data_IF_722179367705
#
_entry.id   IF_722179367705
#
_cell.length_a   1.000
_cell.length_b   1.000
_cell.length_c   1.000
_cell.angle_alpha   90.00
_cell.angle_beta   90.00
_cell.angle_gamma   90.00
#
_symmetry.space_group_name_H-M   'P 1'
#
loop_
_entity.id
_entity.type
_entity.pdbx_description
1 polymer ?
#
# COMPACT_ATOMS: atom_id res chain seq x y z
N UNK A 1 -33.47 -9.28 22.37
CA UNK A 1 -32.78 -8.20 21.17
C UNK A 1 -31.23 -8.96 20.87
N UNK A 2 -30.87 -9.12 19.48
CA UNK A 2 -29.87 -9.61 18.99
C UNK A 2 -29.64 -8.46 18.18
N UNK A 3 -28.16 -7.88 19.09
CA UNK A 3 -27.54 -7.08 18.88
C UNK A 3 -26.87 -7.34 17.55
N UNK A 4 -27.18 -7.00 16.45
CA UNK A 4 -26.77 -7.10 14.76
C UNK A 4 -25.54 -6.18 15.01
N UNK A 5 -24.16 -6.86 15.68
CA UNK A 5 -22.73 -6.03 14.70
C UNK A 5 -23.08 -5.53 13.14
N UNK A 6 -23.30 -4.52 13.49
CA UNK A 6 -23.26 -3.85 12.05
C UNK A 6 -22.93 -3.74 11.38
N UNK A 7 -23.07 -3.91 10.06
CA UNK A 7 -22.14 -4.10 8.58
C UNK A 7 -21.62 -2.80 8.55
N UNK A 8 -21.13 -2.55 9.10
CA UNK A 8 -19.71 -1.34 9.62
C UNK A 8 -18.85 -2.24 8.31
N UNK A 9 -19.02 -2.73 6.81
CA UNK A 9 -17.32 -2.40 6.15
C UNK A 9 -18.03 -1.67 4.92
N UNK A 10 -17.68 -0.38 5.56
CA UNK A 10 -17.89 0.85 4.34
C UNK A 10 -16.18 0.29 3.68
N UNK A 11 -16.62 0.14 2.32
CA UNK A 11 -15.37 -0.66 1.66
C UNK A 11 -13.99 -0.11 2.03
N UNK A 12 -13.31 -0.03 2.91
CA UNK A 12 -12.01 0.52 2.85
C UNK A 12 -11.53 1.03 1.91
N UNK A 13 -11.06 2.10 1.54
CA UNK A 13 -10.35 2.55 0.35
C UNK A 13 -8.94 2.00 0.37
N UNK A 14 -8.11 1.22 -0.66
CA UNK A 14 -7.24 0.49 -0.53
C UNK A 14 -5.78 1.18 0.28
N UNK A 15 -5.87 2.67 -0.15
CA UNK A 15 -4.90 3.78 -0.05
C UNK A 15 -5.15 3.90 1.68
N UNK A 16 -6.14 4.32 2.19
CA UNK A 16 -6.20 3.89 3.47
C UNK A 16 -5.77 2.89 4.42
N UNK A 17 -6.32 1.73 3.79
CA UNK A 17 -6.19 0.43 4.55
C UNK A 17 -4.58 0.08 4.60
N UNK A 18 -3.71 0.98 3.46
CA UNK A 18 -2.42 0.69 3.47
C UNK A 18 -1.82 1.40 4.15
N UNK A 19 -2.34 2.67 4.54
CA UNK A 19 -1.44 3.91 4.83
C UNK A 19 -1.93 3.33 6.36
N UNK A 20 -2.84 2.66 7.13
CA UNK A 20 -2.99 2.90 8.53
C UNK A 20 -1.89 1.37 8.38
N UNK A 21 -1.14 0.63 8.25
CA UNK A 21 -0.10 -0.19 8.07
C UNK A 21 1.33 0.06 8.10
N UNK A 22 1.08 1.73 7.49
CA UNK A 22 2.50 2.02 7.54
C UNK A 22 3.16 2.86 9.08
N UNK A 23 4.64 2.86 9.58
CA UNK A 23 5.25 3.10 10.58
C UNK A 23 4.98 5.09 10.54
N UNK A 24 5.22 5.26 11.47
CA UNK A 24 4.79 6.75 11.54
C UNK A 24 6.14 7.47 10.64
N UNK A 25 7.37 6.68 11.09
CA UNK A 25 8.76 7.39 10.17
C UNK A 25 8.61 6.98 8.46
N UNK A 26 7.68 6.19 8.27
CA UNK A 26 7.30 6.20 6.83
C UNK A 26 6.51 7.16 6.05
N UNK A 27 5.85 7.52 7.02
CA UNK A 27 4.37 8.35 6.87
C UNK A 27 5.44 10.28 7.05
N UNK A 28 6.37 10.07 7.93
CA UNK A 28 7.26 11.85 7.78
C UNK A 28 7.41 11.52 6.46
N UNK A 29 7.67 10.81 5.26
CA UNK A 29 8.29 11.34 4.02
C UNK A 29 7.17 11.17 2.96
N UNK A 30 6.03 11.15 3.11
CA UNK A 30 4.86 11.55 2.46
C UNK A 30 4.26 12.56 2.37
N UNK A 31 4.42 13.25 1.09
CA UNK A 31 3.56 14.37 1.13
C UNK A 31 2.34 14.46 1.20
N UNK A 32 1.45 14.78 2.17
CA UNK A 32 0.34 14.95 2.05
C UNK A 32 -0.79 13.28 2.92
N UNK A 33 -0.93 12.91 2.10
CA UNK A 33 -2.05 11.66 2.83
C UNK A 33 -2.34 11.10 1.76
N UNK A 34 -3.11 9.90 2.69
CA UNK A 34 -3.27 8.85 1.64
C UNK A 34 -4.04 8.76 0.89
N UNK A 35 -4.57 9.56 0.80
CA UNK A 35 -5.71 10.61 -0.30
C UNK A 35 -4.97 10.92 -1.70
N UNK A 36 -4.12 11.13 -1.37
CA UNK A 36 -2.77 11.51 -2.39
C UNK A 36 -2.22 10.55 -3.60
N UNK A 37 -2.24 9.41 -2.83
CA UNK A 37 -1.64 8.36 -3.35
C UNK A 37 -2.48 7.63 -4.57
N UNK A 38 -1.72 7.16 -5.28
CA UNK A 38 -2.45 6.70 -7.10
C UNK A 38 -2.17 5.02 -6.26
N UNK A 39 -3.17 4.26 -7.12
CA UNK A 39 -3.53 3.02 -7.08
C UNK A 39 -3.45 2.40 -8.33
N UNK A 40 -2.97 1.33 -9.00
CA UNK A 40 -2.22 0.45 -9.59
C UNK A 40 -2.24 -1.19 -9.64
N UNK A 41 -3.16 -1.89 -10.24
CA UNK A 41 -3.25 -3.60 -10.49
C UNK A 41 -1.88 -3.59 -10.75
N UNK A 42 -0.95 -4.47 -10.67
CA UNK A 42 0.19 -5.30 -11.23
C UNK A 42 0.25 -6.66 -10.83
N UNK A 43 1.55 -7.15 -11.61
CA UNK A 43 1.86 -8.60 -11.37
C UNK A 43 3.50 -8.33 -10.86
N UNK A 44 2.96 -8.85 -9.45
CA UNK A 44 4.47 -8.44 -8.69
C UNK A 44 5.89 -9.53 -9.18
N UNK A 45 6.75 -8.80 -9.05
CA UNK A 45 7.79 -9.62 -9.75
C UNK A 45 9.11 -9.19 -8.84
N UNK A 46 9.62 -10.48 -8.53
CA UNK A 46 10.76 -10.18 -7.61
C UNK A 46 11.87 -9.37 -7.73
N UNK A 47 12.08 -8.54 -8.73
CA UNK A 47 12.64 -7.60 -9.10
C UNK A 47 12.32 -6.02 -8.24
N UNK A 48 10.99 -6.04 -8.31
CA UNK A 48 10.52 -5.01 -7.87
C UNK A 48 10.58 -4.23 -6.38
N UNK A 49 11.53 -4.75 -5.88
CA UNK A 49 11.89 -4.25 -4.39
C UNK A 49 11.97 -5.34 -3.43
N UNK A 50 11.48 -4.85 -1.95
CA UNK A 50 11.45 -5.67 -0.97
C UNK A 50 10.29 -6.38 -0.69
N UNK A 51 10.35 -7.89 -1.15
CA UNK A 51 9.48 -8.43 -0.94
C UNK A 51 9.45 -9.26 0.40
N UNK A 52 8.46 -8.73 1.07
CA UNK A 52 7.93 -9.89 2.28
C UNK A 52 7.55 -11.01 2.33
N UNK A 53 6.43 -11.20 1.21
CA UNK A 53 5.98 -12.11 1.27
C UNK A 53 6.05 -13.00 -0.48
N UNK A 54 6.55 -13.39 -0.36
CA UNK A 54 7.28 -14.14 -1.53
C UNK A 54 5.64 -14.80 -2.49
N UNK A 55 5.13 -15.51 -1.28
CA UNK A 55 4.00 -16.46 -2.39
C UNK A 55 3.39 -15.52 -3.11
N UNK A 56 3.66 -14.13 -3.17
CA UNK A 56 2.57 -12.73 -4.19
C UNK A 56 3.47 -12.75 -5.39
N UNK A 57 4.75 -13.46 -5.44
CA UNK A 57 5.52 -13.32 -6.94
C UNK A 57 4.56 -14.31 -7.76
N UNK A 58 4.79 -13.45 -8.85
CA UNK A 58 4.02 -13.97 -10.28
C UNK A 58 2.40 -13.49 -10.13
N UNK A 59 1.48 -12.65 -8.61
CA UNK A 59 0.05 -12.59 -8.52
C UNK A 59 0.14 -11.48 -9.12
N UNK A 60 -1.21 -10.84 -9.15
CA UNK A 60 -1.74 -9.93 -9.16
C UNK A 60 -1.41 -9.01 -7.37
N UNK A 61 -1.48 -7.88 -7.43
CA UNK A 61 -1.18 -6.96 -6.16
C UNK A 61 -1.86 -5.54 -6.28
N UNK A 62 -2.18 -5.38 -5.46
CA UNK A 62 -2.44 -3.38 -5.83
C UNK A 62 -0.89 -2.65 -5.92
N UNK A 63 -0.41 -1.94 -6.15
CA UNK A 63 1.11 -0.59 -6.01
C UNK A 63 0.13 0.57 -5.61
N UNK A 64 0.30 0.66 -4.33
CA UNK A 64 -0.36 2.42 -3.76
C UNK A 64 0.98 2.92 -3.99
N UNK A 65 1.09 4.01 -4.56
CA UNK A 65 2.51 4.96 -4.89
C UNK A 65 1.64 6.33 -3.69
N UNK A 66 2.49 6.67 -3.26
CA UNK A 66 2.46 7.59 -2.40
C UNK A 66 3.22 8.57 -2.63
N UNK A 67 2.81 10.23 -3.16
CA UNK A 67 3.55 10.99 -3.01
C UNK A 67 4.87 11.72 -2.32
N UNK A 68 6.11 12.00 -2.20
CA UNK A 68 7.22 12.04 -1.54
C UNK A 68 7.46 13.81 -1.49
N UNK A 69 8.22 14.02 -0.24
CA UNK A 69 8.20 15.14 -0.23
C UNK A 69 9.92 15.11 -0.40
N UNK A 70 10.64 13.80 -0.13
CA UNK A 70 12.05 13.53 -0.58
C UNK A 70 12.38 14.10 -2.35
N UNK A 71 13.84 14.15 -2.33
CA UNK A 71 14.14 14.03 -3.83
C UNK A 71 13.48 14.09 -4.82
N UNK A 72 12.84 14.47 -5.50
CA UNK A 72 12.10 13.96 -6.57
C UNK A 72 12.30 12.97 -7.95
N UNK A 73 13.92 12.88 -7.62
CA UNK A 73 14.46 11.72 -8.48
C UNK A 73 14.24 10.46 -7.98
N UNK A 74 13.85 10.53 -6.62
CA UNK A 74 13.60 9.09 -5.99
C UNK A 74 12.12 8.74 -6.01
N UNK A 75 11.26 9.12 -6.57
CA UNK A 75 9.87 9.19 -7.03
C UNK A 75 8.68 9.02 -6.10
N UNK A 76 7.80 8.31 -5.63
CA UNK A 76 6.90 7.94 -4.66
C UNK A 76 7.45 7.00 -3.52
N UNK A 77 6.46 6.98 -2.55
CA UNK A 77 7.07 5.65 -1.81
C UNK A 77 5.89 4.68 -2.43
N UNK A 78 6.36 3.58 -3.33
CA UNK A 78 5.45 2.35 -3.66
C UNK A 78 5.18 1.23 -2.61
N UNK A 79 4.23 0.92 -2.50
CA UNK A 79 3.87 0.04 -1.24
C UNK A 79 2.97 -1.45 -2.27
N UNK A 80 3.18 -2.45 -2.02
CA UNK A 80 2.46 -3.78 -2.51
C UNK A 80 1.21 -3.93 -1.40
N UNK A 81 0.52 -4.15 -2.24
CA UNK A 81 -0.57 -4.66 -0.89
C UNK A 81 -1.47 -5.78 -1.57
N UNK A 82 -1.88 -7.05 -0.96
CA UNK A 82 -2.53 -7.98 -1.50
C UNK A 82 -4.23 -7.38 -2.01
N UNK A 83 -4.56 -8.06 -3.33
CA UNK A 83 -6.12 -7.44 -3.65
C UNK A 83 -6.93 -7.97 -2.60
N UNK A 84 -6.90 -8.81 -1.45
CA UNK A 84 -8.57 -9.76 -1.02
C UNK A 84 -8.48 -8.98 0.17
N UNK A 85 -7.20 -8.75 0.74
CA UNK A 85 -6.72 -8.38 2.39
C UNK A 85 -6.20 -7.08 2.35
N UNK A 86 -5.95 -6.03 1.95
CA UNK A 86 -4.77 -5.04 1.59
C UNK A 86 -3.60 -5.41 2.72
N UNK A 87 -3.31 -6.40 2.81
CA UNK A 87 -1.99 -6.74 3.75
C UNK A 87 -1.26 -6.02 2.72
N UNK A 88 0.18 -5.33 3.60
CA UNK A 88 1.18 -5.02 2.41
C UNK A 88 2.28 -5.98 2.36
N UNK A 89 2.28 -6.55 0.99
CA UNK A 89 3.14 -7.91 0.63
C UNK A 89 4.98 -7.30 0.75
N UNK A 90 4.73 -6.07 0.10
CA UNK A 90 6.02 -5.16 0.20
C UNK A 90 5.90 -3.72 -0.64
N UNK A 91 7.36 -3.89 -0.55
CA UNK A 91 8.17 -1.79 -0.57
C UNK A 91 8.69 -1.77 -2.08
N UNK A 92 8.16 -1.07 -2.71
CA UNK A 92 9.14 -0.53 -4.14
C UNK A 92 10.57 -0.07 -3.55
N UNK A 93 11.39 -0.36 -4.30
CA UNK A 93 12.48 0.08 -4.29
C UNK A 93 12.93 1.48 -4.46
N UNK A 94 13.57 2.17 -3.27
CA UNK A 94 14.09 4.28 -3.45
C UNK A 94 15.89 3.90 -3.53
N UNK A 95 15.89 4.39 -4.25
CA UNK A 95 17.58 4.64 -4.37
C UNK A 95 18.58 5.70 -4.03
#
# INVERSE_FOLDING_TARGET
MKETKSDLTQALDVREAVWEQLTEKQKEHIAGSWKDASVQKITLRESMGQIKDKTFIGKEVYLVDYPSEDNPSLGGIGVYADIKSHRIVGFGYRD
#
